data_IF_858580667463
#
_entry.id   IF_858580667463
#
_cell.length_a   1.000
_cell.length_b   1.000
_cell.length_c   1.000
_cell.angle_alpha   90.00
_cell.angle_beta   90.00
_cell.angle_gamma   90.00
#
_symmetry.space_group_name_H-M   'P 1'
#
loop_
_entity.id
_entity.type
_entity.pdbx_description
1 polymer ?
#
# COMPACT_ATOMS: atom_id res chain seq x y z
N UNK A 1 -7.63 15.40 -7.45
CA UNK A 1 -7.27 14.31 -6.87
C UNK A 1 -7.95 13.68 -7.89
N UNK A 2 -7.02 12.15 -7.51
CA UNK A 2 -7.63 10.94 -8.69
C UNK A 2 -8.56 10.35 -7.63
N UNK A 3 -9.97 10.18 -8.41
CA UNK A 3 -10.98 8.93 -7.77
C UNK A 3 -10.44 7.69 -7.07
N UNK A 4 -11.00 7.29 -6.32
CA UNK A 4 -10.79 5.96 -5.49
C UNK A 4 -11.44 5.11 -6.76
N UNK A 5 -12.00 5.11 -7.84
CA UNK A 5 -12.64 4.38 -8.72
C UNK A 5 -11.53 4.05 -9.82
N UNK A 6 -10.85 4.93 -10.13
CA UNK A 6 -9.76 5.35 -11.26
C UNK A 6 -8.41 4.72 -10.64
N UNK A 7 -7.94 4.78 -9.63
CA UNK A 7 -6.77 4.26 -8.68
C UNK A 7 -6.53 2.98 -8.36
N UNK A 8 -8.26 2.17 -7.97
CA UNK A 8 -8.43 0.68 -7.85
C UNK A 8 -8.46 0.02 -9.10
N UNK A 9 -8.44 0.99 -10.49
CA UNK A 9 -8.30 0.18 -11.93
C UNK A 9 -7.18 0.09 -12.27
N UNK A 10 -6.26 1.15 -11.54
CA UNK A 10 -5.09 0.95 -12.08
C UNK A 10 -3.91 -0.02 -11.27
N UNK A 11 -5.04 -0.92 -10.28
CA UNK A 11 -3.93 -1.42 -9.53
C UNK A 11 -3.46 -2.65 -10.20
N UNK A 12 -2.33 -3.37 -9.95
CA UNK A 12 -1.70 -4.30 -10.17
C UNK A 12 -1.89 -6.05 -9.85
N UNK A 13 -1.96 -6.90 -10.05
CA UNK A 13 -2.00 -7.69 -9.68
C UNK A 13 -0.19 -8.74 -9.67
N UNK A 14 -0.14 -9.53 -8.13
CA UNK A 14 1.18 -9.77 -7.71
C UNK A 14 2.14 -10.69 -9.12
N UNK A 15 1.08 -11.27 -9.64
CA UNK A 15 1.62 -12.07 -10.94
C UNK A 15 2.00 -11.11 -12.08
N UNK A 16 1.83 -9.82 -12.12
CA UNK A 16 2.94 -9.14 -13.05
C UNK A 16 3.87 -8.22 -12.37
N UNK A 17 4.30 -8.49 -11.54
CA UNK A 17 5.53 -8.64 -10.68
C UNK A 17 6.47 -9.47 -10.07
N UNK A 18 7.61 -9.39 -10.17
CA UNK A 18 8.61 -10.91 -10.24
C UNK A 18 9.55 -9.82 -8.63
N UNK A 19 9.45 -10.65 -7.72
CA UNK A 19 10.70 -10.37 -7.23
C UNK A 19 12.34 -10.62 -7.10
N UNK A 20 12.88 -9.83 -7.53
CA UNK A 20 14.38 -9.77 -8.00
C UNK A 20 15.43 -8.71 -6.84
N UNK A 21 16.00 -9.72 -6.18
CA UNK A 21 16.86 -8.86 -5.01
C UNK A 21 15.82 -8.65 -3.59
N UNK A 22 15.81 -7.66 -3.34
CA UNK A 22 14.98 -7.15 -1.92
C UNK A 22 13.77 -6.18 -2.67
N UNK A 23 13.67 -6.02 -3.97
CA UNK A 23 12.18 -5.01 -4.65
C UNK A 23 11.87 -6.19 -5.51
N UNK A 24 10.57 -5.59 -6.52
CA UNK A 24 10.13 -6.11 -7.71
C UNK A 24 10.57 -5.66 -8.96
N UNK A 25 10.85 -5.94 -10.05
CA UNK A 25 10.87 -5.84 -11.42
C UNK A 25 9.21 -6.12 -12.27
N UNK A 26 8.62 -5.39 -12.26
CA UNK A 26 9.02 -3.55 -12.39
C UNK A 26 8.95 -3.23 -10.54
N UNK A 27 9.71 -1.98 -10.47
CA UNK A 27 9.50 -1.99 -9.54
C UNK A 27 7.76 -1.15 -8.88
N UNK A 28 7.59 -2.18 -8.09
CA UNK A 28 6.22 -1.66 -7.18
C UNK A 28 5.87 -1.27 -5.94
N UNK A 29 4.75 -0.14 -5.73
CA UNK A 29 4.44 0.44 -4.86
C UNK A 29 3.05 -0.15 -4.15
N UNK A 30 2.67 -0.78 -2.51
CA UNK A 30 1.98 -1.40 -2.46
C UNK A 30 1.53 -0.50 -1.04
N UNK A 31 -0.17 -0.67 -1.07
CA UNK A 31 -0.64 0.24 0.11
C UNK A 31 -1.35 -1.04 0.78
N UNK A 32 -0.98 -0.64 2.00
CA UNK A 32 -0.85 -1.60 3.09
C UNK A 32 -1.83 -1.17 4.41
N UNK A 33 -3.17 -1.96 4.95
CA UNK A 33 -3.88 -1.77 5.95
C UNK A 33 -3.16 -2.59 7.54
N UNK A 34 -2.91 -1.61 8.39
CA UNK A 34 -2.69 -1.92 9.67
C UNK A 34 -3.80 -2.49 10.51
N UNK A 35 -3.41 -2.92 11.56
CA UNK A 35 -4.77 -3.99 12.38
C UNK A 35 -5.37 -2.56 13.06
N UNK A 36 -6.48 -3.28 13.10
CA UNK A 36 -7.45 -1.64 13.65
C UNK A 36 -7.39 -1.33 15.36
N UNK A 37 -6.03 -2.39 15.98
CA UNK A 37 -5.83 -1.44 17.33
C UNK A 37 -4.80 -0.98 17.91
N UNK A 38 -3.85 -0.36 16.42
CA UNK A 38 -3.22 0.42 16.52
C UNK A 38 -3.43 1.91 16.59
N UNK A 39 -3.60 1.93 17.70
CA UNK A 39 -4.00 3.73 18.13
C UNK A 39 -3.26 4.58 18.13
N UNK A 40 -3.64 5.45 17.40
CA UNK A 40 -3.32 7.01 17.23
C UNK A 40 -2.48 6.74 15.91
N UNK A 41 -2.46 6.18 14.97
CA UNK A 41 -1.92 6.36 13.63
C UNK A 41 -2.63 5.79 12.43
N UNK A 42 -2.04 6.14 10.98
CA UNK A 42 -2.72 6.54 10.11
C UNK A 42 -3.02 4.79 10.03
N UNK A 43 -4.11 4.41 9.54
CA UNK A 43 -4.65 3.02 9.38
C UNK A 43 -3.65 2.64 7.59
N UNK A 44 -4.13 3.22 7.07
CA UNK A 44 -3.16 2.77 5.67
C UNK A 44 -1.85 3.25 5.26
N UNK A 45 -0.63 2.35 4.70
CA UNK A 45 0.37 2.61 4.46
C UNK A 45 1.00 2.45 3.13
N UNK A 46 2.08 3.17 3.14
CA UNK A 46 2.42 3.08 1.35
C UNK A 46 3.94 2.90 1.12
N UNK A 47 4.41 2.28 0.23
CA UNK A 47 5.82 2.79 -0.15
C UNK A 47 6.14 1.41 -0.78
N UNK A 48 7.67 1.36 -1.19
CA UNK A 48 8.08 0.06 -2.17
C UNK A 48 7.22 -1.28 -1.44
N UNK A 49 7.27 -1.99 -2.82
CA UNK A 49 6.63 -3.47 -2.07
C UNK A 49 8.10 -4.03 -2.27
N UNK A 50 8.26 -5.77 -1.87
CA UNK A 50 7.96 -6.03 -0.47
C UNK A 50 8.30 -5.26 0.30
N UNK A 51 9.57 -4.13 0.73
CA UNK A 51 10.15 -3.37 1.45
C UNK A 51 9.46 -2.64 2.60
N UNK A 52 8.35 -2.16 2.29
CA UNK A 52 7.69 -1.46 3.32
C UNK A 52 6.86 -2.69 3.89
N UNK A 53 5.86 -3.69 3.48
CA UNK A 53 5.70 -4.45 3.65
C UNK A 53 6.18 -5.53 5.09
N UNK A 54 7.60 -5.62 4.58
CA UNK A 54 8.97 -5.93 5.95
C UNK A 54 8.34 -5.09 7.08
N UNK A 55 8.89 -3.57 6.66
CA UNK A 55 8.90 -2.53 7.88
C UNK A 55 7.64 -2.46 8.85
N UNK A 56 6.61 -2.60 7.94
CA UNK A 56 5.58 -2.63 8.67
C UNK A 56 5.06 -3.78 9.63
N UNK A 57 5.56 -5.17 9.12
CA UNK A 57 5.42 -6.38 10.00
C UNK A 57 6.46 -6.05 11.32
N UNK A 58 7.49 -5.35 10.91
CA UNK A 58 8.34 -5.15 11.95
C UNK A 58 8.09 -4.23 13.18
N UNK A 59 7.42 -3.30 12.66
CA UNK A 59 6.92 -1.76 13.58
C UNK A 59 5.32 -2.53 14.15
N UNK A 60 4.35 -2.95 13.56
CA UNK A 60 3.18 -3.37 14.19
C UNK A 60 2.76 -4.59 14.40
N UNK A 61 3.75 -5.95 13.82
CA UNK A 61 3.39 -6.85 14.11
C UNK A 61 2.50 -7.36 12.59
N UNK A 62 2.31 -7.00 12.05
CA UNK A 62 1.30 -7.34 10.78
C UNK A 62 0.98 -5.92 10.13
N UNK A 63 0.69 -6.75 9.06
CA UNK A 63 0.01 -5.73 7.89
C UNK A 63 -0.59 -6.54 7.02
N UNK A 64 -1.79 -5.95 6.11
CA UNK A 64 -2.34 -6.73 5.03
C UNK A 64 -1.98 -5.70 3.77
N UNK A 65 -1.56 -6.76 2.55
CA UNK A 65 -1.33 -5.71 1.44
C UNK A 65 -3.00 -5.31 0.67
N UNK A 66 -3.50 -4.48 0.66
CA UNK A 66 -4.20 -3.92 0.40
C UNK A 66 -4.34 -3.79 -1.16
N UNK A 67 -3.72 -2.77 -2.38
CA UNK A 67 -3.46 -2.76 -3.64
C UNK A 67 -2.08 -2.10 -3.34
N UNK A 68 -1.59 -2.96 -5.02
CA UNK A 68 -0.32 -2.98 -5.74
C UNK A 68 -0.11 -2.17 -6.83
N UNK A 69 0.67 -1.03 -6.88
CA UNK A 69 0.65 -0.26 -8.04
C UNK A 69 2.07 -0.19 -8.76
N UNK A 70 2.16 0.15 -10.45
CA UNK A 70 3.45 0.65 -10.82
C UNK A 70 3.78 2.17 -10.07
N UNK A 71 3.27 3.18 -10.24
CA UNK A 71 3.36 4.17 -9.88
C UNK A 71 3.20 4.53 -8.40
N UNK A 72 4.31 5.05 -8.23
CA UNK A 72 4.03 5.54 -6.78
C UNK A 72 3.23 6.36 -6.23
N UNK A 73 2.64 7.68 -6.92
CA UNK A 73 1.63 8.37 -6.76
C UNK A 73 0.49 8.00 -6.60
N UNK A 74 0.23 6.94 -7.36
CA UNK A 74 -1.02 6.16 -7.17
C UNK A 74 -1.56 5.39 -5.80
N UNK A 75 -0.24 4.73 -5.30
CA UNK A 75 -0.83 4.06 -3.49
C UNK A 75 -0.52 5.19 -3.13
N UNK A 76 0.19 6.37 -3.20
CA UNK A 76 -0.38 7.54 -1.87
C UNK A 76 -1.35 8.24 -2.37
N UNK A 77 -1.99 7.97 -3.10
CA UNK A 77 -3.21 8.99 -3.44
C UNK A 77 -4.25 8.14 -2.96
N UNK A 78 -4.06 6.53 -3.28
CA UNK A 78 -5.28 5.87 -2.64
C UNK A 78 -4.97 5.60 -0.65
N UNK A 79 -3.82 5.41 -0.41
CA UNK A 79 -3.50 5.59 1.25
C UNK A 79 -4.36 6.64 2.06
N UNK A 80 -3.51 8.01 0.99
CA UNK A 80 -4.62 9.41 1.74
C UNK A 80 -5.83 9.13 1.47
N UNK A 81 -6.91 8.82 0.57
CA UNK A 81 -8.16 8.65 0.79
C UNK A 81 -8.74 7.87 1.05
N UNK A 82 -7.96 6.90 1.60
CA UNK A 82 -8.56 5.52 2.52
C UNK A 82 -8.46 6.07 4.01
N UNK A 83 -7.56 6.67 4.57
CA UNK A 83 -7.52 7.56 5.55
C UNK A 83 -8.33 8.82 5.83
N UNK A 84 -8.58 9.66 5.18
CA UNK A 84 -9.67 10.71 5.01
C UNK A 84 -11.22 9.50 5.02
N UNK A 85 -11.21 8.61 4.71
CA UNK A 85 -12.64 8.15 4.52
C UNK A 85 -12.85 7.83 6.19
N UNK A 86 -12.09 6.93 6.60
CA UNK A 86 -12.23 6.43 8.01
C UNK A 86 -12.26 7.95 9.36
N UNK A 87 -11.76 8.67 8.68
CA UNK A 87 -12.15 9.95 10.01
C UNK A 87 -13.09 10.98 9.60
N UNK A 88 -14.05 10.43 8.55
CA UNK A 88 -15.61 10.93 8.72
C UNK A 88 -16.52 10.49 8.99
#
# INVERSE_FOLDING_TARGET
MLSKQYLLKHAISFDQVCLKGKLTEPRSYGVYALPLDTDGTRRFRFGNHPVRQQELTHEFGDCTLFKLFLERKDAESLAKWLNQEIQR
#
